data_IF_386625813408
#
_entry.id   IF_386625813408
#
_cell.length_a   1.000
_cell.length_b   1.000
_cell.length_c   1.000
_cell.angle_alpha   90.00
_cell.angle_beta   90.00
_cell.angle_gamma   90.00
#
_symmetry.space_group_name_H-M   'P 1'
#
loop_
_entity.id
_entity.type
_entity.pdbx_description
1 polymer ?
#
# COMPACT_ATOMS: atom_id res chain seq x y z
N UNK A 1 -14.10 1.81 10.41
CA UNK A 1 -13.34 1.89 9.19
C UNK A 1 -14.30 1.38 7.75
N UNK A 2 -14.30 2.31 7.04
CA UNK A 2 -15.16 2.27 5.51
C UNK A 2 -14.62 0.69 4.84
N UNK A 3 -15.67 -0.73 4.72
CA UNK A 3 -15.36 -1.97 4.16
C UNK A 3 -14.87 -1.32 2.74
N UNK A 4 -14.99 -0.35 2.49
CA UNK A 4 -14.53 -0.22 0.73
C UNK A 4 -12.90 0.40 1.07
N UNK A 5 -12.51 0.97 2.14
CA UNK A 5 -11.36 1.57 2.44
C UNK A 5 -10.65 -0.10 2.53
N UNK A 6 -10.89 -0.50 3.63
CA UNK A 6 -10.27 -1.67 3.87
C UNK A 6 -10.31 -2.81 2.50
N UNK A 7 -11.08 -2.89 1.73
CA UNK A 7 -10.59 -4.02 0.58
C UNK A 7 -9.89 -2.97 -0.45
N UNK A 8 -9.64 -1.41 -0.48
CA UNK A 8 -8.70 -1.39 -1.64
C UNK A 8 -6.94 -1.53 -0.57
N UNK A 9 -7.03 -1.50 0.57
CA UNK A 9 -5.73 -1.83 1.73
C UNK A 9 -5.35 -2.95 1.46
N UNK A 10 -6.42 -4.27 1.40
CA UNK A 10 -6.34 -5.44 1.17
C UNK A 10 -5.72 -5.95 -0.25
N UNK A 11 -6.46 -5.04 -1.02
CA UNK A 11 -5.64 -5.34 -2.53
C UNK A 11 -4.14 -5.20 -2.83
N UNK A 12 -4.13 -3.92 -2.55
CA UNK A 12 -2.40 -3.21 -2.53
C UNK A 12 -1.43 -4.04 -1.72
N UNK A 13 -2.08 -4.35 -0.84
CA UNK A 13 -1.09 -5.69 -0.02
C UNK A 13 -1.19 -6.73 -0.66
N UNK A 14 -2.04 -6.94 -1.16
CA UNK A 14 -1.81 -8.91 -2.20
C UNK A 14 -0.98 -8.60 -3.20
N UNK A 15 -0.61 -7.22 -3.88
CA UNK A 15 -0.34 -7.08 -4.80
C UNK A 15 1.43 -6.05 -4.59
N UNK A 16 1.78 -6.22 -3.49
CA UNK A 16 3.07 -5.68 -3.01
C UNK A 16 4.13 -6.87 -3.07
N UNK A 17 5.22 -6.26 -4.09
CA UNK A 17 6.34 -6.46 -4.45
C UNK A 17 6.94 -7.74 -3.04
N UNK A 18 7.64 -9.03 -3.61
CA UNK A 18 8.29 -9.35 -2.84
C UNK A 18 9.60 -8.82 -2.22
N UNK A 19 10.00 -8.03 -2.48
CA UNK A 19 11.03 -7.48 -2.19
C UNK A 19 10.49 -6.39 -1.35
N UNK A 20 9.93 -5.79 -1.03
CA UNK A 20 8.95 -5.02 -0.24
C UNK A 20 9.10 -5.71 0.91
N UNK A 21 8.13 -6.92 0.68
CA UNK A 21 8.38 -7.41 2.05
C UNK A 21 9.67 -7.76 2.91
N UNK A 22 10.13 -8.34 1.62
CA UNK A 22 11.72 -8.67 2.12
C UNK A 22 12.33 -7.71 3.28
N UNK A 23 12.30 -6.51 2.48
CA UNK A 23 12.87 -4.89 2.88
C UNK A 23 12.57 -4.44 4.21
N UNK A 24 10.81 -4.83 4.68
CA UNK A 24 9.91 -4.41 5.87
C UNK A 24 10.85 -5.73 7.02
N UNK A 25 11.30 -6.65 6.90
CA UNK A 25 11.74 -8.06 7.54
C UNK A 25 13.37 -7.35 7.62
N UNK A 26 13.69 -6.60 7.00
CA UNK A 26 15.17 -6.08 7.23
C UNK A 26 15.31 -5.54 8.87
N UNK A 27 16.53 -6.18 9.62
CA UNK A 27 16.88 -4.97 10.54
C UNK A 27 17.69 -4.18 10.22
N UNK A 28 17.93 -3.89 9.07
CA UNK A 28 18.50 -2.18 8.61
C UNK A 28 17.16 -1.80 8.52
N UNK A 29 17.87 -0.61 9.15
CA UNK A 29 16.75 0.65 9.34
C UNK A 29 16.37 1.00 8.52
N UNK A 30 17.12 1.96 7.67
CA UNK A 30 17.26 2.85 6.33
C UNK A 30 17.09 1.40 5.17
N UNK A 31 16.83 0.23 5.40
CA UNK A 31 15.90 -0.41 3.91
C UNK A 31 14.23 -0.92 4.93
N UNK A 32 13.85 -0.93 5.89
CA UNK A 32 12.58 -0.92 6.74
C UNK A 32 11.75 0.52 5.68
N UNK A 33 12.13 1.23 6.34
CA UNK A 33 11.83 2.71 6.46
C UNK A 33 11.66 2.61 4.68
N UNK A 34 12.72 2.96 3.67
CA UNK A 34 12.35 2.45 2.07
C UNK A 34 11.13 1.87 2.15
N UNK A 35 11.34 1.01 2.37
CA UNK A 35 9.87 -0.49 2.00
C UNK A 35 8.52 0.18 2.52
N UNK A 36 8.44 0.79 3.69
CA UNK A 36 7.73 1.48 4.67
C UNK A 36 6.62 2.41 3.70
N UNK A 37 8.06 3.36 3.46
CA UNK A 37 7.74 4.39 2.47
C UNK A 37 7.06 4.36 1.30
N UNK A 38 7.62 3.20 0.74
CA UNK A 38 7.18 2.43 -1.18
C UNK A 38 5.58 2.18 -0.49
N UNK A 39 5.29 1.44 0.26
CA UNK A 39 4.23 0.76 0.37
C UNK A 39 3.22 1.51 0.40
N UNK A 40 3.40 2.83 1.85
CA UNK A 40 2.40 4.06 1.95
C UNK A 40 2.23 4.80 0.29
N UNK A 41 3.08 5.11 -0.22
CA UNK A 41 3.03 5.75 -1.27
C UNK A 41 2.13 4.95 -2.24
N UNK A 42 2.08 3.36 -2.71
CA UNK A 42 1.09 2.82 -2.84
C UNK A 42 -0.26 2.61 -2.39
N UNK A 43 -0.58 2.58 -1.23
CA UNK A 43 -1.66 2.93 -0.52
C UNK A 43 -2.38 4.06 -1.10
N UNK A 44 -1.34 5.01 -0.94
CA UNK A 44 -1.84 6.56 -1.35
C UNK A 44 -2.54 6.76 -2.70
N UNK A 45 -1.58 5.87 -3.88
CA UNK A 45 -2.62 5.58 -4.98
C UNK A 45 -3.39 5.08 -5.14
N UNK A 46 -3.43 3.97 -4.65
CA UNK A 46 -4.44 2.90 -4.74
C UNK A 46 -6.32 3.68 -4.13
N UNK A 47 -5.47 4.40 -3.31
CA UNK A 47 -6.87 5.07 -2.61
C UNK A 47 -7.28 6.39 -3.07
N UNK A 48 -6.73 7.45 -3.56
CA UNK A 48 -6.82 8.33 -4.26
C UNK A 48 -7.62 7.99 -6.03
N UNK A 49 -7.46 6.56 -6.48
CA UNK A 49 -7.64 6.01 -7.48
C UNK A 49 -8.81 5.42 -7.35
N UNK A 50 -9.20 4.59 -5.82
CA UNK A 50 -10.39 3.89 -5.88
C UNK A 50 -11.28 5.23 -5.01
N UNK A 51 -11.31 6.29 -4.75
CA UNK A 51 -12.03 7.51 -4.59
C UNK A 51 -12.56 8.31 -6.12
N UNK A 52 -11.54 8.12 -6.53
CA UNK A 52 -11.87 8.78 -7.86
C UNK A 52 -12.79 8.11 -9.05
N UNK A 53 -12.96 6.65 -8.99
CA UNK A 53 -13.39 5.56 -9.63
C UNK A 53 -15.33 5.30 -8.81
N UNK A 54 -15.58 5.49 -7.58
CA UNK A 54 -16.79 5.78 -6.51
C UNK A 54 -17.19 7.44 -6.93
N UNK A 55 -16.53 8.31 -7.00
CA UNK A 55 -16.74 9.74 -7.54
C UNK A 55 -17.01 9.76 -8.86
N UNK A 56 -16.84 9.26 -10.15
CA UNK A 56 -17.00 9.29 -11.53
C UNK A 56 -18.30 8.08 -12.31
N UNK A 57 -18.98 7.58 -10.93
CA UNK A 57 -20.23 6.38 -10.87
C UNK A 57 -21.37 7.48 -10.47
#
# INVERSE_FOLDING_TARGET
MDDNLNTIILRVLGRTPQWIRHDLDAKDDPLRQRAEETLAAMIASAVREGTADSAAA
#
